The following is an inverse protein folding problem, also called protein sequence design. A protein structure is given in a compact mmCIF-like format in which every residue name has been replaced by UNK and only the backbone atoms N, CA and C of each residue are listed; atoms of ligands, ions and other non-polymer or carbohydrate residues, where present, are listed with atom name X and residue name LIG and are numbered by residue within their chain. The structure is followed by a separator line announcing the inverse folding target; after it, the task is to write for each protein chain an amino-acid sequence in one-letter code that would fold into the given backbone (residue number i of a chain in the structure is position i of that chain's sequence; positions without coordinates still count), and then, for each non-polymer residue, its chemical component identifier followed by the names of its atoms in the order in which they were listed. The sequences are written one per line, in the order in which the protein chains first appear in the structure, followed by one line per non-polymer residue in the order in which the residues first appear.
data_IF_443718756332
#
_entry.id   IF_443718756332
#
_cell.length_a   1.000
_cell.length_b   1.000
_cell.length_c   1.000
_cell.angle_alpha   90.00
_cell.angle_beta   90.00
_cell.angle_gamma   90.00
#
_symmetry.space_group_name_H-M   'P 1'
#
loop_
_entity.id
_entity.type
_entity.pdbx_description
1 polymer ?
#
# COMPACT_ATOMS: atom_id res chain seq x y z
N UNK A 1 -18.74 -9.49 -8.16
CA UNK A 1 -18.27 -9.46 -7.02
C UNK A 1 -17.30 -10.09 -6.62
N UNK A 2 -17.83 -11.26 -6.20
CA UNK A 2 -16.81 -12.71 -5.98
C UNK A 2 -15.27 -12.60 -7.38
N UNK A 3 -15.09 -12.72 -8.72
CA UNK A 3 -14.52 -12.68 -9.14
C UNK A 3 -13.20 -11.09 -8.97
N UNK A 4 -14.11 -9.97 -9.04
CA UNK A 4 -13.21 -8.83 -8.50
C UNK A 4 -12.22 -9.09 -7.18
N UNK A 5 -13.10 -9.43 -6.03
CA UNK A 5 -12.62 -9.79 -4.40
C UNK A 5 -11.28 -10.84 -4.89
N UNK A 6 -11.56 -12.33 -5.87
CA UNK A 6 -10.43 -13.18 -6.29
C UNK A 6 -9.31 -12.23 -6.96
N UNK A 7 -9.11 -11.53 -8.11
CA UNK A 7 -8.52 -10.75 -8.34
C UNK A 7 -7.82 -9.78 -7.86
N UNK A 8 -8.52 -9.22 -6.73
CA UNK A 8 -7.39 -8.58 -5.77
C UNK A 8 -7.03 -9.17 -4.67
N UNK A 9 -7.64 -9.92 -4.42
CA UNK A 9 -6.32 -11.04 -3.26
C UNK A 9 -5.24 -11.64 -4.28
N UNK A 10 -5.79 -12.16 -5.38
CA UNK A 10 -4.22 -12.99 -5.85
C UNK A 10 -3.32 -11.95 -6.12
N UNK A 11 -3.79 -10.51 -7.01
CA UNK A 11 -2.88 -9.58 -7.18
C UNK A 11 -1.71 -9.14 -6.05
N UNK A 12 -2.69 -9.01 -4.67
CA UNK A 12 -1.58 -8.71 -3.69
C UNK A 12 -0.94 -9.69 -3.05
N UNK A 13 -1.51 -10.66 -2.85
CA UNK A 13 -0.63 -11.69 -2.77
C UNK A 13 0.27 -12.36 -3.40
N UNK A 14 -0.01 -12.60 -4.56
CA UNK A 14 1.43 -12.39 -5.49
C UNK A 14 2.68 -11.70 -5.03
N UNK A 15 2.23 -10.27 -5.16
CA UNK A 15 2.96 -9.04 -4.97
C UNK A 15 3.24 -9.32 -3.26
N UNK A 16 3.05 -9.40 -2.48
CA UNK A 16 4.06 -9.80 -1.37
C UNK A 16 4.65 -11.45 -1.21
N UNK A 17 4.44 -12.77 -1.84
CA UNK A 17 5.41 -13.13 -1.82
C UNK A 17 6.91 -13.60 -1.96
N UNK A 18 7.53 -12.08 -2.99
CA UNK A 18 8.27 -11.84 -3.25
C UNK A 18 9.19 -11.36 -1.63
N UNK A 19 8.19 -10.72 -0.40
CA UNK A 19 8.88 -10.09 0.78
C UNK A 19 9.21 -11.59 1.49
N UNK A 20 8.72 -12.34 1.69
CA UNK A 20 8.88 -13.45 2.57
C UNK A 20 9.94 -14.33 1.99
N UNK A 21 10.10 -14.11 0.66
CA UNK A 21 11.44 -14.52 0.11
C UNK A 21 12.43 -14.08 0.28
N UNK A 22 12.76 -12.35 0.25
CA UNK A 22 13.44 -11.48 0.28
C UNK A 22 14.90 -12.01 0.64
N UNK A 23 14.82 -12.63 1.16
CA UNK A 23 16.20 -13.13 2.39
C UNK A 23 16.93 -14.41 1.06
N UNK A 24 15.86 -15.59 0.92
CA UNK A 24 16.71 -17.06 0.32
C UNK A 24 16.75 -16.22 -1.42
N UNK A 25 16.42 -15.10 -2.05
CA UNK A 25 16.40 -14.38 -3.13
C UNK A 25 17.71 -13.52 -3.28
N UNK A 26 18.07 -12.86 -2.09
CA UNK A 26 19.61 -12.36 -2.20
C UNK A 26 20.64 -13.68 -1.90
N UNK A 27 20.47 -14.67 -1.72
CA UNK A 27 21.15 -15.57 -1.36
C UNK A 27 21.52 -16.71 -2.26
N UNK A 28 20.43 -16.38 -3.56
CA UNK A 28 20.21 -17.41 -4.60
C UNK A 28 20.89 -16.63 -5.60
N UNK A 29 20.72 -14.93 -5.50
CA UNK A 29 21.61 -14.23 -6.62
C UNK A 29 22.93 -13.75 -6.67
N UNK A 30 23.37 -13.72 -4.95
CA UNK A 30 24.07 -13.53 -4.81
C UNK A 30 24.58 -11.78 -4.73
N UNK A 31 23.38 -11.46 -4.38
CA UNK A 31 23.00 -9.91 -4.21
C UNK A 31 23.19 -9.00 -2.49
N UNK A 32 23.59 -7.85 -2.45
CA UNK A 32 23.26 -7.63 -1.40
C UNK A 32 22.09 -6.91 -0.69
N UNK A 33 21.88 -6.90 0.64
CA UNK A 33 20.76 -6.17 1.47
C UNK A 33 20.16 -5.02 0.32
N UNK A 34 21.04 -4.38 -0.10
CA UNK A 34 20.58 -2.81 -0.79
C UNK A 34 19.95 -2.83 -2.25
N UNK A 35 20.80 -4.11 -2.47
CA UNK A 35 20.17 -4.68 -3.97
C UNK A 35 19.14 -5.25 -3.89
N UNK A 36 18.50 -6.23 -2.71
CA UNK A 36 17.09 -6.66 -3.04
C UNK A 36 16.26 -5.54 -2.52
N UNK A 37 16.21 -4.90 -1.30
CA UNK A 37 15.74 -3.74 -1.39
C UNK A 37 15.24 -2.78 -2.29
N UNK A 38 16.41 -2.27 -3.28
CA UNK A 38 15.92 -1.55 -4.09
C UNK A 38 14.75 -1.88 -5.94
N UNK A 39 14.80 -3.73 -5.09
CA UNK A 39 13.69 -4.42 -6.51
C UNK A 39 12.04 -3.43 -6.02
N UNK A 40 11.79 -3.17 -4.58
CA UNK A 40 10.77 -2.69 -4.27
C UNK A 40 10.42 -1.23 -4.91
N UNK A 41 11.89 -0.53 -5.05
CA UNK A 41 11.38 0.55 -6.32
C UNK A 41 10.70 0.38 -7.29
N UNK A 42 11.25 -0.39 -7.89
CA UNK A 42 10.59 -1.18 -8.92
C UNK A 42 9.23 -0.89 -9.08
N UNK A 43 8.78 -1.64 -8.01
CA UNK A 43 7.57 -2.48 -7.57
C UNK A 43 6.27 -0.98 -8.06
N UNK A 44 7.22 0.09 -6.54
CA UNK A 44 6.26 1.32 -6.40
C UNK A 44 6.26 2.04 -8.18
N UNK A 45 7.28 2.23 -8.70
CA UNK A 45 7.05 2.45 -10.24
C UNK A 45 6.42 2.07 -10.77
N UNK A 46 6.11 0.83 -10.73
CA UNK A 46 4.99 -0.03 -11.52
C UNK A 46 4.07 0.44 -11.03
N UNK A 47 3.30 0.86 -9.64
CA UNK A 47 2.37 1.19 -9.74
C UNK A 47 2.03 2.96 -9.78
N UNK A 48 3.04 3.24 -9.46
CA UNK A 48 2.56 4.83 -9.99
C UNK A 48 2.39 5.14 -11.57
N UNK A 49 3.31 4.14 -12.16
CA UNK A 49 3.24 4.67 -13.75
C UNK A 49 1.51 3.86 -14.35
N UNK A 50 1.09 3.11 -13.71
CA UNK A 50 -0.35 2.27 -13.31
C UNK A 50 -1.11 3.38 -12.73
N UNK A 51 -0.92 4.05 -12.26
CA UNK A 51 -2.08 4.78 -11.69
C UNK A 51 -2.22 5.49 -11.89
N UNK A 52 -1.33 6.78 -12.85
CA UNK A 52 -1.05 7.75 -13.16
C UNK A 52 -1.38 7.97 -14.62
N UNK A 53 -1.01 6.30 -15.55
CA UNK A 53 -1.61 6.54 -17.05
C UNK A 53 -2.30 5.85 -17.39
N UNK A 54 -2.54 4.43 -16.69
CA UNK A 54 -3.51 3.73 -16.97
C UNK A 54 -4.80 3.57 -16.10
N UNK A 55 -4.77 4.24 -15.05
CA UNK A 55 -6.49 4.35 -13.64
C UNK A 55 -7.35 4.61 -14.45
N UNK A 56 -7.53 5.18 -15.75
CA UNK A 56 -9.06 6.08 -16.65
C UNK A 56 -8.75 5.06 -17.53
N UNK A 57 -7.91 4.09 -17.56
CA UNK A 57 -8.77 3.08 -19.58
C UNK A 57 -9.89 2.20 -18.66
N UNK A 58 -10.26 2.16 -17.71
CA UNK A 58 -11.38 1.33 -17.35
C UNK A 58 -12.40 1.85 -17.80
N UNK A 59 -12.55 3.56 -17.98
CA UNK A 59 -13.41 4.09 -17.81
C UNK A 59 -13.86 4.15 -19.17
N UNK A 60 -12.86 3.40 -20.53
CA UNK A 60 -13.09 3.13 -22.06
C UNK A 60 -13.19 1.79 -22.36
N UNK A 61 -12.64 1.22 -21.45
CA UNK A 61 -12.26 -0.31 -22.13
C UNK A 61 -13.52 -1.34 -21.13
N UNK A 62 -13.66 -1.00 -20.17
CA UNK A 62 -14.38 -1.55 -18.84
C UNK A 62 -13.49 -2.07 -17.89
N UNK A 63 -14.11 -2.31 -16.92
CA UNK A 63 -13.93 -2.80 -15.62
C UNK A 63 -12.70 -4.45 -15.90
N UNK A 64 -14.03 -5.13 -16.50
CA UNK A 64 -13.62 -6.76 -16.57
C UNK A 64 -12.01 -6.68 -17.95
N UNK A 65 -12.34 -6.03 -18.73
CA UNK A 65 -10.18 -6.09 -19.34
C UNK A 65 -9.38 -5.80 -18.56
N UNK A 66 -9.86 -4.80 -17.46
CA UNK A 66 -8.62 -4.00 -16.64
C UNK A 66 -8.23 -5.17 -16.09
N UNK A 67 -9.45 -6.25 -15.05
CA UNK A 67 -9.21 -7.12 -14.26
C UNK A 67 -8.62 -8.34 -14.99
N UNK A 68 -9.02 -8.41 -16.70
CA UNK A 68 -7.96 -9.73 -16.89
C UNK A 68 -6.78 -9.42 -17.24
N UNK A 69 -6.69 -7.79 -17.85
CA UNK A 69 -4.88 -7.54 -17.53
C UNK A 69 -4.13 -8.03 -16.77
N UNK A 70 -4.74 -7.57 -15.32
CA UNK A 70 -4.27 -7.86 -13.88
C UNK A 70 -3.89 -8.99 -13.54
N UNK A 71 -5.02 -9.81 -13.80
CA UNK A 71 -5.13 -11.44 -13.60
C UNK A 71 -3.14 -12.01 -15.00
N UNK A 72 -3.38 -11.73 -15.99
CA UNK A 72 -2.57 -11.96 -16.69
C UNK A 72 -0.97 -11.65 -16.47
N UNK A 73 -0.95 -10.35 -15.96
CA UNK A 73 0.01 -9.66 -15.34
C UNK A 73 0.57 -10.92 -14.30
N UNK A 74 -0.04 -11.15 -13.39
CA UNK A 74 -0.08 -11.92 -12.29
C UNK A 74 0.43 -13.69 -13.05
N UNK A 75 0.13 -13.69 -13.95
CA UNK A 75 0.50 -15.01 -14.43
C UNK A 75 2.06 -15.13 -14.65
N UNK A 76 2.06 -13.77 -15.81
CA UNK A 76 3.73 -13.30 -16.14
C UNK A 76 5.04 -13.16 -15.29
N UNK A 77 4.08 -12.54 -14.33
CA UNK A 77 5.40 -12.87 -12.76
C UNK A 77 5.70 -13.58 -12.73
N UNK A 78 4.72 -14.75 -12.49
CA UNK A 78 4.79 -16.11 -10.93
C UNK A 78 5.53 -16.72 -12.45
N UNK A 79 5.23 -16.44 -13.51
CA UNK A 79 6.77 -17.36 -14.52
C UNK A 79 7.69 -16.63 -14.70
N UNK A 80 8.27 -15.64 -14.65
CA UNK A 80 9.58 -14.86 -14.54
C UNK A 80 9.68 -15.15 -12.87
N UNK A 81 9.18 -15.29 -11.91
CA UNK A 81 9.16 -15.72 -10.31
C UNK A 81 9.96 -17.36 -10.76
N UNK A 82 9.12 -18.34 -11.07
CA UNK A 82 9.65 -20.04 -11.13
C UNK A 82 11.16 -20.31 -11.75
N UNK A 83 11.73 -19.07 -12.77
CA UNK A 83 12.76 -19.04 -13.40
C UNK A 83 13.73 -18.11 -13.03
N UNK A 84 13.58 -17.95 -12.04
CA UNK A 84 14.73 -16.63 -11.58
C UNK A 84 16.09 -16.69 -11.53
N UNK A 85 16.71 -16.60 -12.74
CA UNK A 85 18.33 -16.29 -13.12
C UNK A 85 19.07 -15.22 -12.51
N UNK A 86 18.31 -13.83 -12.60
CA UNK A 86 19.19 -12.58 -12.52
C UNK A 86 18.17 -11.47 -11.57
N UNK A 87 18.95 -10.32 -11.46
CA UNK A 87 18.27 -9.49 -10.28
C UNK A 87 17.75 -8.32 -11.32
N UNK A 88 18.24 -8.77 -13.18
CA UNK A 88 17.37 -7.83 -13.75
C UNK A 88 15.71 -8.47 -14.05
N UNK A 89 15.63 -9.60 -13.84
CA UNK A 89 14.60 -10.40 -14.32
C UNK A 89 13.56 -10.44 -12.92
N UNK A 90 14.17 -10.23 -12.01
CA UNK A 90 13.60 -9.59 -10.56
C UNK A 90 12.54 -8.36 -10.69
N UNK A 91 14.01 -7.24 -11.36
CA UNK A 91 13.59 -6.30 -11.42
C UNK A 91 11.95 -5.92 -12.35
N UNK A 92 12.19 -6.52 -13.18
CA UNK A 92 11.34 -6.73 -14.34
C UNK A 92 9.50 -7.36 -13.57
N UNK A 93 10.21 -8.49 -13.11
CA UNK A 93 8.86 -8.89 -12.35
C UNK A 93 8.08 -8.10 -11.12
N UNK A 94 8.95 -7.67 -10.18
CA UNK A 94 8.62 -6.35 -9.47
C UNK A 94 8.17 -5.05 -10.27
N UNK A 95 8.49 -4.77 -11.11
CA UNK A 95 7.48 -3.86 -11.96
C UNK A 95 6.15 -3.68 -12.83
N UNK A 96 6.62 -5.68 -13.06
CA UNK A 96 4.95 -5.89 -13.30
C UNK A 96 3.87 -6.07 -12.50
N UNK A 97 4.33 -6.78 -11.15
CA UNK A 97 3.69 -6.91 -9.61
C UNK A 97 3.18 -5.57 -9.54
N UNK A 98 3.97 -4.67 -9.59
CA UNK A 98 3.34 -2.90 -9.12
C UNK A 98 2.25 -2.66 -10.05
N UNK A 99 2.60 -2.67 -11.57
CA UNK A 99 1.67 -2.38 -12.75
C UNK A 99 0.45 -2.94 -12.17
N UNK A 100 0.27 -4.78 -12.03
CA UNK A 100 -1.15 -5.06 -11.96
C UNK A 100 -1.30 -4.95 -10.56
N UNK A 101 -0.79 -4.38 -9.51
CA UNK A 101 -0.98 -3.95 -8.13
C UNK A 101 -2.05 -2.10 -8.66
N UNK A 102 -1.81 -1.62 -9.50
CA UNK A 102 -1.73 -0.06 -9.80
C UNK A 102 -3.14 0.15 -10.47
N UNK A 103 -3.36 -1.22 -11.58
CA UNK A 103 -4.70 -1.79 -12.29
C UNK A 103 -5.91 -2.10 -11.15
N UNK A 104 -5.32 -2.89 -10.45
CA UNK A 104 -6.17 -3.68 -9.25
C UNK A 104 -7.13 -2.64 -8.77
N UNK A 105 -5.88 -1.90 -7.79
CA UNK A 105 -6.23 -1.09 -6.75
C UNK A 105 -7.13 0.68 -7.78
N UNK A 106 -7.05 0.87 -9.43
CA UNK A 106 -7.92 1.54 -9.95
C UNK A 106 -9.15 1.08 -10.40
N UNK A 107 -9.17 -0.06 -11.38
CA UNK A 107 -10.58 -0.91 -12.23
C UNK A 107 -11.11 -1.94 -11.22
N UNK A 108 -10.20 -2.35 -10.73
CA UNK A 108 -10.52 -3.84 -9.58
C UNK A 108 -11.93 -3.46 -8.69
N UNK A 109 -11.06 -2.70 -7.77
CA UNK A 109 -11.87 -1.87 -6.22
C UNK A 109 -12.71 -1.39 -6.94
N UNK A 110 -13.01 -0.25 -7.92
CA UNK A 110 -13.77 -0.05 -8.61
C UNK A 110 -15.32 -0.69 -9.19
N UNK A 111 -14.40 -1.80 -9.63
CA UNK A 111 -15.29 -2.68 -10.01
C UNK A 111 -16.16 -3.82 -8.86
N UNK A 112 -15.79 -3.82 -8.18
CA UNK A 112 -16.30 -4.71 -6.99
C UNK A 112 -16.97 -3.74 -5.84
N UNK A 113 -16.53 -2.24 -6.07
CA UNK A 113 -17.98 -1.32 -5.30
C UNK A 113 -18.72 -1.04 -6.39
N UNK A 114 -18.73 -1.04 -7.52
CA UNK A 114 -20.08 -1.29 -8.57
C UNK A 114 -21.00 -1.91 -8.33
N UNK A 115 -20.17 -3.29 -8.15
CA UNK A 115 -21.05 -4.21 -7.99
C UNK A 115 -21.81 -4.91 -6.90
N UNK A 116 -21.35 -4.28 -5.61
CA UNK A 116 -21.98 -4.33 -4.28
C UNK A 116 -23.58 -4.35 -4.64
N UNK A 117 -24.67 -4.65 -4.06
CA UNK A 117 -25.97 -4.05 -4.10
C UNK A 117 -25.93 -2.61 -3.51
N UNK A 118 -27.47 -1.04 -4.05
CA UNK A 118 -26.97 -0.21 -3.62
C UNK A 118 -27.47 0.00 -1.97
N UNK A 119 -27.76 -1.11 -1.62
CA UNK A 119 -28.22 -0.76 -0.16
C UNK A 119 -27.01 -1.40 0.97
N UNK A 120 -26.29 -1.72 0.23
CA UNK A 120 -24.39 -1.80 0.95
C UNK A 120 -23.48 -0.64 0.44
N UNK A 121 -23.86 -0.46 -1.05
CA UNK A 121 -23.04 0.60 -1.99
C UNK A 121 -22.54 2.32 -1.55
N UNK A 122 -23.54 2.47 -0.25
CA UNK A 122 -24.27 3.81 0.22
C UNK A 122 -23.24 3.87 1.51
N UNK A 123 -23.00 2.53 1.92
CA UNK A 123 -22.25 3.10 3.36
C UNK A 123 -20.93 3.41 3.41
N UNK A 124 -20.53 4.23 3.26
CA UNK A 124 -18.78 5.23 3.20
C UNK A 124 -18.02 3.56 3.66
N UNK A 125 -18.25 2.80 5.05
CA UNK A 125 -17.63 2.50 5.53
C UNK A 125 -17.30 0.74 5.14
N UNK A 126 -18.42 0.17 4.07
CA UNK A 126 -17.93 -0.59 3.19
C UNK A 126 -16.78 -0.41 2.44
N UNK A 127 -17.59 1.01 1.11
CA UNK A 127 -15.81 1.14 0.50
C UNK A 127 -15.14 1.58 1.04
N UNK A 128 -15.13 2.26 2.58
CA UNK A 128 -13.12 2.22 2.85
C UNK A 128 -12.77 0.85 3.23
N UNK A 129 -13.33 0.28 3.79
CA UNK A 129 -13.01 -1.03 3.93
C UNK A 129 -12.00 -2.22 2.48
N UNK A 130 -12.76 -1.86 1.74
CA UNK A 130 -12.86 -2.13 0.17
C UNK A 130 -11.32 -1.68 -0.10
N UNK A 131 -11.62 -0.61 -0.31
CA UNK A 131 -10.49 0.36 -0.68
C UNK A 131 -8.92 0.15 0.26
N UNK A 132 -9.24 0.59 1.26
CA UNK A 132 -8.10 0.16 2.32
C UNK A 132 -7.57 -0.82 2.86
N UNK A 133 -8.35 -2.05 3.07
CA UNK A 133 -8.64 -3.30 3.98
C UNK A 133 -7.99 -4.38 2.92
N UNK A 134 -8.50 -4.35 1.18
CA UNK A 134 -8.78 -5.03 0.41
C UNK A 134 -7.24 -5.86 -0.08
N UNK A 135 -6.26 -4.49 -0.45
CA UNK A 135 -4.93 -4.71 -1.15
C UNK A 135 -4.70 -5.33 0.41
N UNK A 136 -4.16 -4.55 1.61
CA UNK A 136 -3.76 -5.28 2.88
C UNK A 136 -3.57 -6.85 3.17
N UNK A 137 -5.06 -6.95 3.08
CA UNK A 137 -5.77 -8.71 3.05
C UNK A 137 -4.38 -9.55 2.01
N UNK A 138 -4.94 -8.70 0.94
CA UNK A 138 -4.34 -9.62 -0.10
C UNK A 138 -2.48 -9.82 -0.12
N UNK A 139 -1.95 -8.65 0.45
CA UNK A 139 -0.25 -8.98 1.52
C UNK A 139 -0.76 -9.56 2.27
N UNK A 140 -1.23 -9.51 3.03
CA UNK A 140 -0.99 -10.24 4.59
C UNK A 140 -0.89 -11.92 4.05
N UNK A 141 -2.22 -12.12 3.17
CA UNK A 141 -2.24 -13.36 3.29
C UNK A 141 -1.37 -14.49 2.68
N UNK A 142 -1.26 -13.38 1.20
CA UNK A 142 0.02 -13.93 0.33
C UNK A 142 1.58 -14.00 1.13
N UNK A 143 2.36 -12.91 1.63
CA UNK A 143 3.21 -13.29 2.59
C UNK A 143 3.00 -14.57 3.69
N UNK A 144 2.11 -14.28 4.72
CA UNK A 144 1.94 -15.56 6.04
C UNK A 144 1.78 -17.00 5.03
N UNK A 145 1.23 -16.85 3.25
CA UNK A 145 0.84 -18.14 3.07
C UNK A 145 2.20 -18.96 2.58
N UNK A 146 3.04 -18.09 1.86
CA UNK A 146 4.44 -18.04 1.10
C UNK A 146 5.44 -18.47 2.46
N UNK A 147 5.66 -17.79 3.92
CA UNK A 147 6.16 -18.23 4.88
C UNK A 147 5.87 -19.61 5.59
N UNK A 148 4.55 -19.92 5.72
CA UNK A 148 3.93 -21.47 5.94
C UNK A 148 4.07 -22.53 4.98
N UNK A 149 3.73 -22.10 4.13
CA UNK A 149 4.04 -23.10 2.82
C UNK A 149 5.85 -23.76 2.73
N UNK A 150 7.21 -22.13 3.01
CA UNK A 150 8.19 -22.90 2.37
C UNK A 150 8.51 -23.26 4.21
N UNK A 151 8.34 -22.36 4.80
CA UNK A 151 8.83 -22.93 6.32
C UNK A 151 8.50 -23.75 7.23
N UNK A 152 7.18 -23.55 7.40
CA UNK A 152 6.08 -25.10 8.05
C UNK A 152 5.96 -26.36 7.47
N UNK A 153 5.61 -25.88 5.95
CA UNK A 153 5.49 -27.25 5.53
C UNK A 153 6.53 -27.78 4.75
N UNK A 154 7.91 -27.13 4.87
CA UNK A 154 8.74 -27.36 3.94
C UNK A 154 8.41 -27.99 2.57
N UNK A 155 7.43 -26.95 1.61
CA UNK A 155 7.09 -27.85 0.36
C UNK A 155 7.86 -26.92 -0.54
N UNK A 156 7.98 -27.18 -1.67
CA UNK A 156 8.79 -26.63 -2.72
C UNK A 156 8.15 -25.35 -3.31
N UNK A 157 8.38 -23.92 -3.42
CA UNK A 157 7.45 -23.29 -3.39
C UNK A 157 7.46 -23.36 -4.78
N UNK A 158 7.76 -23.96 -5.96
CA UNK A 158 7.50 -24.56 -7.33
C UNK A 158 5.91 -24.66 -7.19
N UNK A 159 5.43 -25.72 -6.08
CA UNK A 159 4.14 -25.74 -6.02
C UNK A 159 2.79 -24.62 -5.75
N UNK A 160 3.57 -23.82 -5.09
CA UNK A 160 2.90 -22.39 -4.51
C UNK A 160 2.87 -21.59 -5.84
N UNK A 161 3.90 -21.61 -6.48
CA UNK A 161 3.64 -20.44 -7.81
C UNK A 161 2.78 -21.13 -8.94
N UNK A 162 2.95 -22.89 -8.93
CA UNK A 162 1.48 -23.60 -9.78
C UNK A 162 0.64 -23.29 -9.31
N UNK A 163 0.04 -23.06 -8.07
CA UNK A 163 -0.83 -22.81 -7.13
C UNK A 163 -1.56 -21.39 -7.73
N UNK A 164 -1.13 -20.53 -7.34
CA UNK A 164 -1.57 -18.97 -7.60
C UNK A 164 -1.64 -18.73 -9.05
N UNK A 165 -0.09 -19.32 -9.84
CA UNK A 165 -0.51 -19.63 -11.53
C UNK A 165 -2.02 -20.06 -12.09
N UNK A 166 -2.39 -21.09 -11.15
CA UNK A 166 -3.77 -21.88 -11.93
C UNK A 166 -4.42 -20.87 -10.91
N UNK A 167 -4.80 -20.75 -10.32
CA UNK A 167 -5.58 -19.54 -9.81
C UNK A 167 -5.96 -18.57 -10.55
N UNK A 168 -4.52 -18.03 -10.90
CA UNK A 168 -5.09 -16.44 -11.83
C UNK A 168 -5.30 -16.98 -13.30
N UNK A 169 -4.82 -18.48 -13.91
CA UNK A 169 -5.84 -19.12 -14.80
C UNK A 169 -7.44 -19.15 -14.80
N UNK A 170 -7.81 -19.41 -13.49
CA UNK A 170 -9.20 -20.34 -13.45
C UNK A 170 -9.95 -18.42 -12.89
N UNK A 171 -9.04 -17.41 -12.59
CA UNK A 171 -9.90 -16.23 -12.87
C UNK A 171 -10.13 -15.48 -14.15
N UNK A 172 -9.27 -16.19 -15.47
CA UNK A 172 -10.01 -15.52 -16.34
C UNK A 172 -11.09 -15.56 -16.90
N UNK A 173 -11.39 -16.73 -16.86
CA UNK A 173 -12.81 -17.65 -17.40
C UNK A 173 -13.86 -16.55 -16.55
N UNK A 174 -14.07 -17.03 -14.99
CA UNK A 174 -14.47 -15.94 -13.95
C UNK A 174 -14.67 -14.84 -14.28
N UNK A 175 -13.81 -14.15 -15.08
CA UNK A 175 -13.93 -12.44 -15.29
C UNK A 175 -14.71 -12.54 -16.05
N UNK A 176 -14.48 -12.88 -17.67
CA UNK A 176 -15.13 -13.30 -18.77
C UNK A 176 -17.05 -13.63 -18.63
N UNK A 177 -17.18 -14.44 -17.61
CA UNK A 177 -18.79 -14.78 -17.24
C UNK A 177 -18.99 -13.79 -16.12
N UNK A 178 -18.20 -12.83 -15.46
CA UNK A 178 -19.21 -11.67 -14.61
C UNK A 178 -19.69 -10.58 -15.64
N UNK A 179 -20.48 -9.64 -14.90
CA UNK A 179 -21.53 -8.20 -15.43
C UNK A 179 -19.97 -7.78 -15.71
N UNK A 180 -20.21 -6.83 -16.83
CA UNK A 180 -19.32 -5.49 -16.69
C UNK A 180 -20.12 -4.16 -16.20
N UNK A 181 -19.69 -3.72 -15.18
CA UNK A 181 -20.44 -1.97 -14.36
C UNK A 181 -20.02 -0.70 -15.26
N UNK A 182 -19.01 -0.49 -15.76
CA UNK A 182 -18.58 0.41 -16.36
C UNK A 182 -19.32 0.50 -17.47
N UNK A 183 -19.52 1.64 -17.66
CA UNK A 183 -20.75 3.13 -18.93
C UNK A 183 -19.46 3.06 -19.83
N UNK A 184 -19.14 2.29 -20.60
CA UNK A 184 -17.46 2.87 -21.71
C UNK A 184 -17.91 4.40 -22.07
N UNK A 185 -17.12 5.13 -22.21
CA UNK A 185 -17.37 6.42 -22.87
C UNK A 185 -16.18 6.29 -23.91
N UNK A 186 -16.25 7.28 -25.26
CA UNK A 186 -15.59 6.87 -26.45
C UNK A 186 -14.94 8.20 -25.93
N UNK A 187 -13.95 8.04 -24.93
CA UNK A 187 -13.15 8.85 -24.56
C UNK A 187 -11.68 8.79 -25.15
N UNK A 188 -11.18 9.70 -25.92
CA UNK A 188 -9.88 9.62 -27.41
C UNK A 188 -8.32 9.05 -25.86
N UNK A 189 -7.47 8.34 -26.69
CA UNK A 189 -6.50 7.95 -25.66
C UNK A 189 -5.69 8.48 -25.11
N UNK A 190 -5.72 9.82 -25.97
CA UNK A 190 -4.26 10.26 -25.62
C UNK A 190 -4.96 11.32 -24.49
N UNK A 191 -6.52 11.87 -24.37
CA UNK A 191 -6.99 11.83 -22.92
C UNK A 191 -6.69 11.18 -21.75
N UNK A 192 -7.06 9.67 -22.32
CA UNK A 192 -6.63 9.06 -21.15
C UNK A 192 -5.41 8.72 -20.08
N UNK A 193 -4.78 8.85 -21.14
CA UNK A 193 -3.10 8.65 -21.10
C UNK A 193 -2.07 9.81 -20.15
N UNK A 194 -3.15 11.26 -20.21
CA UNK A 194 -2.31 12.13 -19.87
C UNK A 194 -2.71 12.13 -18.37
N UNK A 195 -1.49 12.37 -17.03
CA UNK A 195 -2.12 12.57 -15.80
C UNK A 195 -2.74 13.62 -15.49
N UNK A 196 -3.87 13.69 -15.46
CA UNK A 196 -4.99 14.52 -14.51
C UNK A 196 -4.37 14.94 -13.14
N UNK A 197 -3.69 15.74 -13.05
CA UNK A 197 -2.70 15.94 -11.87
C UNK A 197 -3.02 17.45 -11.60
N UNK A 198 -4.79 18.10 -10.33
CA UNK A 198 -4.78 19.08 -10.40
C UNK A 198 -4.90 18.90 -8.83
N UNK A 199 -3.99 20.47 -8.19
CA UNK A 199 -3.99 20.55 -6.98
C UNK A 199 -5.18 21.95 -6.96
N UNK A 200 -6.04 21.81 -6.08
CA UNK A 200 -7.38 22.90 -5.93
C UNK A 200 -6.91 24.10 -4.86
N UNK A 201 -6.58 25.16 -5.34
CA UNK A 201 -6.08 26.32 -4.89
C UNK A 201 -6.41 26.41 -3.33
N UNK A 202 -7.56 26.12 -2.88
CA UNK A 202 -8.23 26.05 -1.48
C UNK A 202 -7.27 24.88 -0.80
N UNK A 203 -6.82 23.58 -1.31
CA UNK A 203 -5.99 22.90 -0.87
C UNK A 203 -4.52 23.12 -0.83
N UNK A 204 -3.90 23.87 -1.19
CA UNK A 204 -2.65 24.17 -1.64
C UNK A 204 -1.83 24.32 -0.24
N UNK A 205 -2.55 25.89 0.64
CA UNK A 205 -1.93 26.03 1.98
C UNK A 205 -1.42 24.60 2.89
N UNK A 206 -2.61 23.91 3.06
CA UNK A 206 -2.35 22.80 3.59
C UNK A 206 -1.81 21.10 3.08
N UNK A 207 -1.53 21.14 1.45
CA UNK A 207 -1.02 20.37 0.78
C UNK A 207 0.17 19.78 1.28
N UNK A 208 1.42 20.78 1.59
CA UNK A 208 2.35 19.80 2.15
C UNK A 208 2.62 19.49 3.70
N UNK A 209 1.83 20.25 4.41
CA UNK A 209 1.61 19.29 6.06
C UNK A 209 0.75 18.17 5.84
N UNK A 210 -0.04 18.03 4.83
CA UNK A 210 -0.50 17.06 5.15
C UNK A 210 -0.22 15.89 4.09
N UNK A 211 0.20 15.97 3.11
CA UNK A 211 1.15 15.08 2.64
C UNK A 211 2.28 15.02 3.49
N UNK A 212 3.04 15.35 4.06
CA UNK A 212 3.94 14.85 5.49
C UNK A 212 3.36 14.02 6.26
N UNK A 213 2.13 13.72 6.18
CA UNK A 213 1.43 12.42 7.46
C UNK A 213 0.97 11.89 6.42
N UNK A 214 0.98 11.62 5.13
CA UNK A 214 0.49 10.40 4.41
C UNK A 214 1.80 9.51 4.24
N UNK A 215 2.66 10.61 3.49
CA UNK A 215 3.75 10.05 3.17
C UNK A 215 4.99 9.21 4.45
N UNK A 216 4.66 9.94 5.27
CA UNK A 216 5.24 9.41 6.75
C UNK A 216 4.73 7.78 6.88
N UNK A 217 3.34 7.19 6.72
CA UNK A 217 3.03 5.94 6.42
C UNK A 217 2.88 5.14 6.05
N UNK A 218 3.30 5.89 4.62
CA UNK A 218 3.73 5.23 3.02
C UNK A 218 5.18 5.23 2.94
N UNK A 219 6.19 5.51 3.65
CA UNK A 219 7.80 5.42 3.45
C UNK A 219 7.68 4.14 4.63
N UNK A 220 7.38 4.43 5.65
CA UNK A 220 7.26 2.81 6.39
C UNK A 220 6.30 1.70 5.68
N UNK A 221 5.72 1.75 5.14
CA UNK A 221 5.04 1.30 4.46
C UNK A 221 5.91 0.44 3.61
N UNK A 222 6.96 1.07 2.65
CA UNK A 222 7.66 0.72 1.44
C UNK A 222 9.02 0.61 2.35
N UNK A 223 8.95 0.78 3.65
CA UNK A 223 10.49 0.17 4.09
C UNK A 223 9.75 -1.24 5.06
N UNK A 224 8.64 -1.41 5.49
CA UNK A 224 8.01 -2.88 5.84
C UNK A 224 8.66 -3.79 4.70
N UNK A 225 8.47 -3.53 3.39
CA UNK A 225 7.96 -4.05 2.17
C UNK A 225 9.51 -5.00 1.95
N UNK A 226 10.51 -3.67 2.12
CA UNK A 226 11.55 -3.89 1.76
C UNK A 226 12.50 -4.75 2.50
N UNK A 227 12.35 -4.29 3.95
CA UNK A 227 13.45 -4.33 4.97
C UNK A 227 12.78 -5.62 6.27
N UNK A 228 11.52 -5.94 5.81
CA UNK A 228 10.82 -7.15 6.82
C UNK A 228 11.52 -8.72 6.98
N UNK A 229 12.39 -9.25 5.49
CA UNK A 229 13.59 -10.60 5.70
C UNK A 229 14.70 -9.98 6.81
N UNK A 230 15.32 -8.63 5.92
CA UNK A 230 16.79 -8.69 7.04
C UNK A 230 16.50 -8.08 8.42
N UNK A 231 15.05 -7.72 8.55
CA UNK A 231 15.24 -7.46 10.05
C UNK A 231 14.82 -8.44 10.85
N UNK A 232 14.01 -9.41 10.39
CA UNK A 232 13.48 -11.11 11.25
C UNK A 232 14.87 -11.89 11.11
N UNK A 233 15.72 -11.81 10.24
CA UNK A 233 17.01 -12.59 10.28
C UNK A 233 17.81 -11.79 11.55
N UNK A 234 17.92 -10.63 11.15
CA UNK A 234 19.13 -9.80 12.37
C UNK A 234 18.58 -10.62 13.96
N UNK A 235 17.23 -10.06 14.11
CA UNK A 235 16.55 -10.70 15.29
C UNK A 235 16.73 -11.89 15.52
N UNK A 236 16.60 -13.02 14.61
CA UNK A 236 16.74 -14.45 14.72
C UNK A 236 17.87 -14.86 14.82
N UNK A 237 18.93 -14.40 14.45
CA UNK A 237 20.46 -15.16 13.81
C UNK A 237 20.09 -15.91 12.82
N UNK A 238 18.98 -16.18 12.05
CA UNK A 238 19.00 -16.91 10.90
C UNK A 238 18.06 -16.76 10.27
N UNK A 239 17.72 -17.11 8.46
CA UNK A 239 16.41 -16.79 7.78
C UNK A 239 15.47 -17.70 7.76
N UNK A 240 14.25 -16.80 8.46
CA UNK A 240 13.21 -17.29 8.70
C UNK A 240 12.20 -17.15 7.72
N UNK A 241 12.06 -17.32 6.87
CA UNK A 241 10.39 -16.56 5.76
C UNK A 241 9.09 -16.19 6.30
N UNK A 242 8.53 -17.19 8.03
CA UNK A 242 7.80 -16.96 8.57
C UNK A 242 7.73 -16.28 9.17
N UNK A 243 8.47 -16.08 10.23
CA UNK A 243 9.31 -14.31 10.93
C UNK A 243 9.37 -12.93 9.92
N UNK A 244 10.07 -13.35 8.57
CA UNK A 244 10.02 -12.25 7.75
C UNK A 244 8.61 -11.96 7.39
N UNK A 245 7.84 -13.04 7.16
CA UNK A 245 5.85 -12.65 6.73
C UNK A 245 5.33 -11.92 8.37
N UNK A 246 5.45 -12.37 9.19
CA UNK A 246 5.15 -11.91 10.25
C UNK A 246 5.66 -10.38 10.70
N UNK A 247 6.75 -10.21 10.52
CA UNK A 247 7.30 -8.49 10.59
C UNK A 247 6.55 -7.99 9.47
N UNK A 248 6.64 -8.06 8.11
CA UNK A 248 5.66 -7.23 7.09
C UNK A 248 4.02 -7.23 7.65
N UNK A 249 3.32 -8.26 7.97
CA UNK A 249 2.16 -8.52 8.33
C UNK A 249 1.26 -7.62 9.39
N UNK A 250 2.10 -7.94 10.34
CA UNK A 250 2.36 -6.87 11.57
C UNK A 250 2.31 -5.05 11.52
N UNK A 251 3.04 -5.10 10.01
CA UNK A 251 2.73 -3.72 9.86
C UNK A 251 1.19 -3.67 8.98
N UNK A 252 1.52 -4.21 7.86
CA UNK A 252 0.13 -3.99 6.49
C UNK A 252 -1.36 -4.34 7.40
N UNK A 253 -0.96 -4.93 8.17
CA UNK A 253 -2.77 -5.65 8.26
C UNK A 253 -2.85 -4.65 9.36
N UNK A 254 -2.47 -4.11 10.00
CA UNK A 254 -2.91 -3.21 11.55
C UNK A 254 -2.95 -2.15 11.00
N UNK A 255 -2.73 -1.52 9.64
CA UNK A 255 -2.55 -0.12 8.76
C UNK A 255 -3.57 -0.23 8.47
N UNK A 256 -4.55 -1.30 7.44
CA UNK A 256 -5.62 -1.20 7.15
C UNK A 256 -6.95 -0.61 8.30
N UNK A 257 -6.58 -1.39 9.07
CA UNK A 257 -7.69 -1.35 10.80
C UNK A 257 -7.89 0.33 10.96
N UNK A 258 -6.82 1.23 10.70
CA UNK A 258 -6.53 2.27 11.13
C UNK A 258 -7.91 3.40 10.94
N UNK A 259 -8.32 3.17 9.14
CA UNK A 259 -9.59 4.18 8.94
C UNK A 259 -10.85 3.57 9.52
N UNK A 260 -11.08 2.29 10.37
CA UNK A 260 -12.35 1.77 11.17
C UNK A 260 -12.10 2.20 12.31
N UNK A 261 -11.09 2.66 12.81
CA UNK A 261 -10.74 3.22 14.59
C UNK A 261 -11.09 4.80 14.24
N UNK A 262 -10.81 5.12 13.14
CA UNK A 262 -11.13 6.86 13.15
C UNK A 262 -12.44 7.15 13.34
N UNK A 263 -12.50 7.58 14.72
CA UNK A 263 -13.53 8.30 15.68
C UNK A 263 -13.57 9.84 15.98
N UNK A 264 -14.71 10.75 15.84
CA UNK A 264 -14.58 11.80 16.12
C UNK A 264 -14.09 12.52 15.26
N UNK A 265 -13.03 13.63 15.80
CA UNK A 265 -12.21 14.94 15.43
C UNK A 265 -11.60 14.30 14.62
N UNK A 266 -11.04 14.32 13.35
CA UNK A 266 -10.37 14.19 12.55
C UNK A 266 -8.71 14.63 12.64
N UNK A 267 -8.80 15.92 13.13
CA UNK A 267 -7.91 17.05 13.40
C UNK A 267 -7.08 16.04 14.82
N UNK A 268 -7.66 15.93 16.09
CA UNK A 268 -7.14 15.40 17.31
C UNK A 268 -6.38 13.66 16.42
N UNK A 269 -7.22 13.04 16.25
CA UNK A 269 -7.45 11.10 15.47
C UNK A 269 -5.49 11.65 14.88
N UNK A 270 -5.08 12.44 13.99
CA UNK A 270 -4.27 12.87 13.07
C UNK A 270 -3.52 13.26 14.48
N UNK A 271 -3.59 14.38 15.22
CA UNK A 271 -2.19 14.58 16.09
C UNK A 271 -1.76 13.60 16.71
N UNK A 272 -2.68 12.42 17.26
CA UNK A 272 -2.57 11.57 18.22
C UNK A 272 -1.65 10.41 17.86
N UNK A 273 -2.35 9.92 16.65
CA UNK A 273 -1.95 8.90 15.69
C UNK A 273 -0.80 9.27 15.39
N UNK A 274 -0.25 10.19 15.25
CA UNK A 274 1.30 10.70 14.72
C UNK A 274 2.45 10.70 15.54
N UNK A 275 1.85 11.04 17.02
CA UNK A 275 2.54 11.39 18.39
C UNK A 275 2.96 9.50 18.62
N UNK A 276 1.96 9.12 18.41
CA UNK A 276 1.52 7.18 18.87
C UNK A 276 2.56 6.92 17.94
N UNK A 277 2.34 6.66 16.52
CA UNK A 277 3.79 6.52 15.52
C UNK A 277 5.08 6.36 16.33
N UNK A 278 5.06 7.74 16.43
CA UNK A 278 6.90 7.88 17.24
C UNK A 278 7.27 7.09 18.23
N UNK A 279 6.33 7.15 19.29
CA UNK A 279 6.70 6.53 20.06
C UNK A 279 6.34 4.90 19.72
N UNK A 280 5.44 4.00 19.36
CA UNK A 280 5.60 2.62 18.42
C UNK A 280 6.88 2.33 18.21
N UNK A 281 7.58 3.49 17.21
CA UNK A 281 9.02 3.59 16.58
C UNK A 281 9.94 3.43 17.33
N UNK A 282 9.84 4.12 18.45
CA UNK A 282 11.24 4.51 19.52
C UNK A 282 11.24 2.80 20.29
N UNK A 283 9.64 2.37 20.48
CA UNK A 283 9.96 1.08 21.01
C UNK A 283 10.28 -0.13 19.83
N UNK A 284 9.79 0.07 18.79
CA UNK A 284 10.66 -0.88 17.79
C UNK A 284 11.97 -0.71 18.14
N UNK A 285 12.26 0.35 17.61
CA UNK A 285 13.98 0.47 17.64
C UNK A 285 14.32 -0.33 19.11
N UNK A 286 14.30 0.42 20.32
CA UNK A 286 14.29 -0.11 21.67
C UNK A 286 13.99 -1.89 21.53
N UNK A 287 13.43 -2.84 21.18
CA UNK A 287 13.06 -3.72 21.15
C UNK A 287 14.35 -4.77 19.99
N UNK A 288 14.27 -3.67 18.94
CA UNK A 288 15.37 -4.45 18.08
C UNK A 288 16.61 -4.60 18.75
N UNK A 289 16.76 -3.05 19.05
CA UNK A 289 18.54 -3.15 19.61
C UNK A 289 18.13 -4.39 20.70
N UNK A 290 17.68 -4.73 21.57
CA UNK A 290 17.87 -5.66 22.76
C UNK A 290 16.85 -7.05 22.28
N UNK A 291 17.47 -7.31 21.06
CA UNK A 291 17.03 -8.32 20.11
C UNK A 291 15.98 -9.17 20.90
N UNK A 292 14.55 -8.11 20.85
CA UNK A 292 13.21 -8.78 21.16
C UNK A 292 12.30 -9.04 20.13
N UNK A 293 12.58 -10.26 19.53
CA UNK A 293 11.76 -10.18 18.63
C UNK A 293 10.38 -9.89 19.14
N UNK A 294 9.05 -10.83 19.73
CA UNK A 294 7.90 -10.10 19.94
C UNK A 294 7.99 -8.89 19.80
N UNK A 295 8.64 -8.82 21.17
CA UNK A 295 8.17 -6.95 21.42
C UNK A 295 8.64 -5.96 20.07
N UNK A 296 9.54 -6.54 19.46
CA UNK A 296 9.54 -5.95 17.53
C UNK A 296 8.23 -5.83 16.99
N UNK A 297 7.68 -6.93 16.54
CA UNK A 297 6.93 -7.28 16.27
C UNK A 297 5.43 -6.51 17.04
N UNK A 298 4.94 -6.60 18.30
CA UNK A 298 4.15 -5.67 18.42
C UNK A 298 4.28 -4.37 18.19
N UNK A 299 5.69 -3.60 18.65
CA UNK A 299 5.51 -2.58 18.25
C UNK A 299 5.86 -1.88 16.60
N UNK A 300 6.25 -2.91 16.03
CA UNK A 300 6.21 -2.23 14.41
C UNK A 300 4.48 -2.33 13.96
N UNK A 301 4.07 -3.36 14.44
CA UNK A 301 2.35 -3.57 14.22
C UNK A 301 1.58 -2.35 15.04
N UNK A 302 1.96 -1.31 15.90
CA UNK A 302 1.64 -0.38 16.59
C UNK A 302 1.83 0.99 15.37
N UNK A 303 2.77 0.70 14.77
CA UNK A 303 3.72 1.67 13.66
C UNK A 303 2.69 1.54 12.71
N UNK A 304 2.39 0.90 11.92
CA UNK A 304 0.75 -0.05 10.96
C UNK A 304 -0.46 1.05 11.86
N UNK A 305 -0.88 0.36 13.11
CA UNK A 305 -1.94 1.06 12.91
C UNK A 305 -2.05 2.69 13.34
N UNK A 306 -0.76 3.27 13.94
CA UNK A 306 -0.99 4.69 13.48
C UNK A 306 -0.67 5.22 12.52
N UNK A 307 -0.03 5.13 11.62
CA UNK A 307 0.14 5.33 10.32
C UNK A 307 -1.20 5.25 9.61
N UNK A 308 -2.16 4.49 10.14
CA UNK A 308 -3.31 4.03 9.10
C UNK A 308 -4.52 4.91 9.96
N UNK A 309 -4.20 5.12 10.75
CA UNK A 309 -5.22 6.05 11.30
C UNK A 309 -4.92 7.71 11.02
N UNK A 310 -3.95 8.06 10.53
CA UNK A 310 -3.51 9.45 10.60
C UNK A 310 -3.36 9.65 9.35
N UNK A 311 -3.13 8.70 8.20
CA UNK A 311 -3.40 8.58 6.58
C UNK A 311 -4.97 8.74 6.15
N UNK A 312 -6.09 8.08 7.54
CA UNK A 312 -7.38 7.94 6.77
C UNK A 312 -8.20 9.17 7.50
N UNK A 313 -7.24 10.40 8.74
CA UNK A 313 -7.46 11.01 9.16
C UNK A 313 -7.01 12.19 8.20
N UNK A 314 -5.89 12.23 7.45
CA UNK A 314 -5.41 13.07 6.57
C UNK A 314 -6.39 13.01 5.60
N UNK A 315 -6.78 12.25 5.16
CA UNK A 315 -7.54 12.05 3.74
C UNK A 315 -9.11 12.31 4.09
N UNK A 316 -9.48 12.06 4.85
CA UNK A 316 -10.49 13.15 5.68
C UNK A 316 -10.65 14.36 5.70
N UNK A 317 -9.81 15.08 6.16
CA UNK A 317 -9.15 16.32 6.35
C UNK A 317 -9.78 17.08 4.83
N UNK A 318 -8.55 16.45 4.00
CA UNK A 318 -7.99 17.03 2.52
C UNK A 318 -9.09 16.51 1.41
N UNK A 319 -10.21 15.85 1.92
CA UNK A 319 -11.41 15.40 0.99
C UNK A 319 -12.59 15.96 1.31
N UNK A 320 -12.69 17.06 2.46
CA UNK A 320 -14.22 17.06 3.21
C UNK A 320 -14.69 18.37 2.05
N UNK A 321 -13.52 19.02 1.84
CA UNK A 321 -14.33 20.43 0.69
C UNK A 321 -13.63 20.05 -0.57
N UNK A 322 -13.82 19.29 -1.28
CA UNK A 322 -13.13 18.54 -2.48
C UNK A 322 -14.52 18.13 -3.53
N UNK A 323 -15.13 19.32 -4.65
CA UNK A 323 -15.57 18.77 -5.41
C UNK A 323 -15.86 17.50 -6.01
N UNK A 324 -17.05 16.53 -6.34
CA UNK A 324 -17.00 15.20 -6.52
C UNK A 324 -16.17 14.73 -8.01
N UNK A 325 -16.05 16.38 -9.29
CA UNK A 325 -15.34 16.32 -10.00
C UNK A 325 -14.14 16.18 -10.09
N UNK A 326 -13.61 16.93 -9.16
CA UNK A 326 -12.17 17.06 -8.49
C UNK A 326 -11.31 16.11 -7.67
N UNK A 327 -12.45 15.42 -6.88
CA UNK A 327 -11.77 13.91 -6.38
C UNK A 327 -10.88 13.02 -6.84
N UNK A 328 -10.99 12.63 -8.51
CA UNK A 328 -10.00 11.89 -9.04
C UNK A 328 -8.98 12.66 -9.16
N UNK A 329 -8.88 13.55 -9.65
CA UNK A 329 -7.62 14.10 -10.06
C UNK A 329 -6.67 14.88 -8.66
N UNK A 330 -7.43 14.71 -7.57
CA UNK A 330 -6.61 15.15 -6.28
C UNK A 330 -6.22 13.80 -5.56
N UNK A 331 -6.92 12.96 -5.91
CA UNK A 331 -6.65 11.42 -5.12
C UNK A 331 -5.25 10.95 -6.50
N UNK A 332 -5.39 10.92 -7.45
CA UNK A 332 -4.34 10.96 -7.80
C UNK A 332 -2.96 11.58 -7.80
N UNK A 333 -2.94 12.81 -7.64
CA UNK A 333 -2.12 13.73 -7.18
C UNK A 333 -1.34 13.09 -5.16
N UNK A 334 -2.37 12.96 -5.15
CA UNK A 334 -2.00 12.37 -3.40
C UNK A 334 -1.50 11.02 -3.75
N UNK A 335 -1.91 9.95 -4.50
CA UNK A 335 -1.08 8.71 -5.02
C UNK A 335 0.52 9.03 -5.57
N UNK A 336 0.49 9.83 -6.60
CA UNK A 336 1.65 10.51 -7.64
C UNK A 336 3.24 10.73 -6.77
N UNK A 337 2.26 11.47 -5.89
CA UNK A 337 3.70 12.21 -4.52
C UNK A 337 3.50 10.95 -3.69
N UNK A 338 2.79 10.54 -2.71
CA UNK A 338 2.75 9.26 -2.11
C UNK A 338 3.93 8.04 -2.50
N UNK A 339 3.81 7.84 -3.65
CA UNK A 339 4.84 7.05 -4.13
C UNK A 339 5.90 7.65 -4.64
N UNK A 340 6.26 8.68 -5.61
CA UNK A 340 7.46 9.53 -5.66
C UNK A 340 8.41 9.06 -4.51
N UNK A 341 7.83 9.69 -3.00
CA UNK A 341 8.49 10.14 -2.31
C UNK A 341 8.59 8.46 -1.22
N UNK A 342 7.69 7.78 -1.47
CA UNK A 342 8.33 6.25 -0.74
C UNK A 342 9.84 5.82 -2.08
N UNK A 343 9.50 5.79 -3.07
CA UNK A 343 10.29 5.73 -4.42
C UNK A 343 11.84 6.59 -3.87
N UNK A 344 11.73 7.62 -3.33
CA UNK A 344 13.08 8.74 -3.23
C UNK A 344 13.31 7.88 -1.96
N UNK A 345 12.74 7.82 -0.91
CA UNK A 345 13.05 7.11 0.23
C UNK A 345 13.50 5.53 0.11
N UNK A 346 13.04 4.77 -0.27
CA UNK A 346 13.76 3.58 -0.55
C UNK A 346 14.50 3.25 -1.02
N UNK A 347 14.88 4.41 -2.16
CA UNK A 347 16.25 4.36 -3.16
C UNK A 347 17.78 4.79 -2.09
N UNK A 348 17.32 5.46 -1.09
CA UNK A 348 18.23 6.48 -0.08
C UNK A 348 18.33 5.08 1.06
N UNK A 349 17.46 4.86 1.18
CA UNK A 349 17.19 3.30 2.40
C UNK A 349 17.68 2.32 2.11
N UNK A 350 17.38 1.71 0.54
CA UNK A 350 18.51 0.72 -0.40
C UNK A 350 19.83 1.37 -0.30
N UNK A 351 20.39 2.22 -0.86
CA UNK A 351 21.52 2.62 -1.14
C UNK A 351 22.29 2.43 0.74
N UNK A 352 21.40 2.88 2.03
CA UNK A 352 22.06 3.15 2.90
C UNK A 352 22.39 1.35 3.35
N UNK A 353 21.38 0.95 3.31
CA UNK A 353 21.54 -0.56 3.44
C UNK A 353 22.66 -1.30 3.96
N UNK A 354 23.56 -1.04 2.20
CA UNK A 354 24.90 -1.35 2.21
C UNK A 354 26.07 -0.95 3.10
N UNK A 355 25.85 0.03 3.54
CA UNK A 355 26.94 0.88 4.04
C UNK A 355 26.93 1.10 5.95
N UNK A 356 25.78 0.88 6.59
CA UNK A 356 25.19 0.90 8.16
C UNK A 356 24.71 -0.12 8.24
N UNK A 357 24.74 -0.76 9.43
CA UNK A 357 23.63 -1.55 10.32
C UNK A 357 22.28 -1.21 10.47
N UNK A 358 21.28 -2.17 10.26
CA UNK A 358 20.09 -2.05 10.23
C UNK A 358 19.43 -1.34 11.23
N UNK A 359 20.41 -1.04 12.43
CA UNK A 359 19.27 -0.55 13.39
C UNK A 359 19.93 0.83 13.25
N UNK A 360 21.10 1.43 12.53
CA UNK A 360 21.27 2.73 12.02
C UNK A 360 19.97 3.04 11.19
N UNK A 361 20.01 2.33 10.49
CA UNK A 361 18.95 2.21 9.49
C UNK A 361 17.27 2.57 9.92
N UNK A 362 17.02 1.69 10.85
CA UNK A 362 15.80 2.10 11.51
C UNK A 362 15.78 3.78 12.30
N UNK A 363 16.81 3.96 12.86
CA UNK A 363 17.07 5.35 13.26
C UNK A 363 17.03 6.87 11.94
N UNK A 364 17.58 6.08 11.14
CA UNK A 364 17.75 7.18 9.94
C UNK A 364 16.06 7.70 9.74
N UNK A 365 15.11 6.06 9.63
CA UNK A 365 14.12 6.10 9.13
C UNK A 365 13.50 6.92 10.41
N UNK A 366 13.31 6.78 11.59
CA UNK A 366 12.77 7.58 12.62
C UNK A 366 13.24 8.88 12.51
N UNK A 367 14.10 9.66 12.21
CA UNK A 367 14.54 10.79 12.19
C UNK A 367 13.98 11.57 10.68
N UNK A 368 14.01 10.72 9.81
CA UNK A 368 12.76 10.73 8.32
C UNK A 368 11.19 11.31 8.97
N UNK A 369 11.00 10.00 9.78
CA UNK A 369 9.30 10.54 10.26
C UNK A 369 9.30 11.36 10.92
N UNK A 370 10.09 11.58 12.09
CA UNK A 370 10.11 12.31 13.11
C UNK A 370 10.08 13.82 11.87
N UNK A 371 10.86 14.35 10.76
CA UNK A 371 10.94 15.38 10.34
C UNK A 371 9.46 15.73 9.67
N UNK A 372 9.07 14.77 9.19
CA UNK A 372 7.72 14.91 8.28
C UNK A 372 6.76 14.85 9.19
N UNK A 373 6.32 14.19 10.49
CA UNK A 373 5.42 14.56 11.34
C UNK A 373 5.46 16.06 12.32
N UNK A 374 6.48 16.64 12.42
CA UNK A 374 6.84 17.74 12.59
C UNK A 374 6.30 19.33 11.92
N UNK A 375 6.40 19.17 10.35
CA UNK A 375 5.86 19.67 9.24
C UNK A 375 4.36 19.29 9.38
N UNK A 376 3.95 18.44 9.63
CA UNK A 376 2.73 18.30 9.89
C UNK A 376 1.70 18.76 10.95
N UNK A 377 2.83 18.83 11.87
CA UNK A 377 1.92 18.80 13.39
C UNK A 377 1.73 20.60 13.90
N UNK A 378 3.64 21.11 12.79
CA UNK A 378 3.69 22.65 13.18
C UNK A 378 2.70 23.09 12.62
N UNK A 379 2.23 22.54 11.58
CA UNK A 379 1.46 23.94 10.34
C UNK A 379 0.19 24.25 11.32
N UNK A 380 -0.28 25.67 11.50
CA UNK A 380 -1.17 26.46 11.47
C UNK A 380 -2.38 26.66 10.69
N UNK A 381 -1.66 26.58 9.33
CA UNK A 381 -2.56 26.44 8.26
C UNK A 381 -3.46 24.83 8.20
N UNK A 382 -3.04 24.10 8.43
CA UNK A 382 -3.80 22.54 8.86
C UNK A 382 -4.90 22.70 9.70
N UNK A 383 -4.04 22.94 11.11
CA UNK A 383 -5.02 22.89 11.98
C UNK A 383 -6.29 24.13 11.57
N UNK A 384 -5.98 25.61 11.47
CA UNK A 384 -7.01 26.20 11.03
C UNK A 384 -8.00 25.57 10.12
N UNK A 385 -7.61 24.78 8.54
CA UNK A 385 -8.50 23.96 7.94
C UNK A 385 -9.41 23.01 8.42
N UNK A 386 -8.86 22.44 9.19
CA UNK A 386 -9.69 20.74 9.92
C UNK A 386 -10.57 21.27 11.19
N UNK A 387 -10.38 22.61 11.84
CA UNK A 387 -11.14 23.09 12.73
C UNK A 387 -12.37 23.90 11.87
N UNK A 388 -11.88 24.69 10.75
CA UNK A 388 -13.08 25.05 9.51
C UNK A 388 -14.23 24.31 9.32
N UNK A 389 -13.28 22.93 8.77
CA UNK A 389 -13.82 21.59 8.36
C UNK A 389 -15.03 21.20 9.18
N UNK A 390 -14.35 21.06 10.32
CA UNK A 390 -15.29 20.21 11.76
C UNK A 390 -16.82 21.30 12.08
N UNK A 391 -16.50 22.72 12.13
CA UNK A 391 -17.24 23.66 12.84
C UNK A 391 -18.33 22.97 11.02
N UNK A 392 -18.02 23.33 9.91
CA UNK A 392 -18.45 23.30 8.81
C UNK A 392 -20.01 21.60 9.02
N UNK A 393 -19.21 20.86 9.46
CA UNK A 393 -19.62 19.65 9.17
C UNK A 393 -20.67 19.63 10.78
N UNK A 394 -20.36 20.27 11.67
CA UNK A 394 -21.44 20.27 12.99
C UNK A 394 -22.67 20.68 12.35
N UNK A 395 -22.61 22.15 11.55
CA UNK A 395 -23.59 23.07 11.43
C UNK A 395 -24.71 22.44 10.04
N UNK A 396 -24.28 21.65 9.39
CA UNK A 396 -24.93 20.76 8.39
C UNK A 396 -25.72 19.68 9.09
N UNK A 397 -25.22 19.16 10.18
CA UNK A 397 -26.07 17.97 11.26
C UNK A 397 -27.06 18.96 11.87
N UNK A 398 -26.92 19.96 12.54
CA UNK A 398 -27.62 20.41 12.87
C UNK A 398 -29.03 21.03 12.25
N UNK A 399 -28.50 21.78 10.68
CA UNK A 399 -29.43 21.92 9.55
C UNK A 399 -30.21 20.82 9.36
N UNK A 400 -29.97 19.22 9.36
CA UNK A 400 -30.46 18.53 8.64
C UNK A 400 -31.55 17.87 10.04
N UNK A 401 -31.75 18.19 10.73
CA UNK A 401 -32.31 18.06 12.54
C UNK A 401 -33.35 18.43 12.13
N UNK A 402 -33.67 19.76 11.73
CA UNK A 402 -34.57 20.59 11.92
C UNK A 402 -35.59 20.51 10.57
#
# INVERSE_FOLDING_TARGET
VYAGFAVLLLTFASSSLVIALLAAIRTLLAITTGDAAMTTIAYFAGCAASLLFFGRLSNRFGRRLMAALAALLVLAVLMLLSQLESLAALYIARLLQGFASGLTASAVIAWIIESIPALYAKSSAVSAAIVGGGPSIGFAVGALLTGIWVESLKMPLQWLILLLGTAAALMLPAIYLSAETAHCRPIPLKDLLMPALKLPKRIRPIFLPFMAAVIGGWTLGAFAQAFSAPLAETLLGHDDRLAAAVVFVGFIALFAWGGFLLRGSALRALQYSLVLMLAAMTLAIGAFVCQNFLGFVLSWAGCGLFSGIGAAAAMKISMADIHADERAEMLALIYAVGYAASAIFGFMASVLANYVPLWQLLCAVFIWILSLILISLTSKHLRQYAAMVEFGALHRKAGAAD
#
